data_IF_451031298548
#
_entry.id   IF_451031298548
#
_cell.length_a   1.000
_cell.length_b   1.000
_cell.length_c   1.000
_cell.angle_alpha   90.00
_cell.angle_beta   90.00
_cell.angle_gamma   90.00
#
_symmetry.space_group_name_H-M   'P 1'
#
loop_
_entity.id
_entity.type
_entity.pdbx_description
1 polymer ?
#
# COMPACT_ATOMS: atom_id res chain seq x y z
N UNK A 1 15.50 -6.41 17.30
CA UNK A 1 16.37 -7.32 16.27
C UNK A 1 15.93 -6.75 15.06
N UNK A 2 17.10 -6.21 14.47
CA UNK A 2 16.80 -5.25 13.35
C UNK A 2 17.16 -6.61 12.08
N UNK A 3 16.12 -7.10 11.39
CA UNK A 3 15.62 -7.20 10.43
C UNK A 3 16.38 -6.79 9.04
N UNK A 4 17.25 -7.16 8.76
CA UNK A 4 18.21 -6.15 7.29
C UNK A 4 17.06 -6.43 6.11
N UNK A 5 17.17 -5.96 5.53
CA UNK A 5 16.53 -5.70 4.10
C UNK A 5 17.95 -6.37 3.37
N UNK A 6 18.04 -7.58 3.49
CA UNK A 6 19.57 -7.94 2.17
C UNK A 6 18.68 -7.72 0.88
N UNK A 7 19.48 -6.76 0.30
CA UNK A 7 19.08 -6.46 -1.36
C UNK A 7 20.25 -7.80 -2.19
N UNK A 8 19.47 -8.83 -2.19
CA UNK A 8 20.02 -9.67 -3.25
C UNK A 8 19.46 -8.69 -4.73
N UNK A 9 19.95 -7.92 -5.09
CA UNK A 9 19.47 -7.26 -6.98
C UNK A 9 19.75 -8.79 -7.65
N UNK A 10 19.02 -9.68 -8.13
CA UNK A 10 19.59 -10.12 -9.41
C UNK A 10 19.54 -9.27 -10.83
N UNK A 11 20.44 -9.18 -11.33
CA UNK A 11 20.47 -8.05 -12.43
C UNK A 11 19.61 -8.19 -13.40
N UNK A 12 18.43 -7.60 -13.59
CA UNK A 12 17.40 -8.33 -14.19
C UNK A 12 17.72 -7.29 -15.86
N UNK A 13 18.02 -8.27 -16.68
CA UNK A 13 18.48 -7.78 -17.87
C UNK A 13 17.59 -6.59 -18.38
N UNK A 14 17.99 -5.26 -18.95
CA UNK A 14 17.26 -4.39 -19.56
C UNK A 14 17.21 -4.90 -20.95
N UNK A 15 16.03 -5.08 -21.39
CA UNK A 15 15.41 -5.43 -23.26
C UNK A 15 14.01 -6.49 -23.13
N UNK A 16 13.18 -6.60 -22.09
CA UNK A 16 12.26 -6.98 -22.47
C UNK A 16 11.06 -5.97 -22.91
N UNK A 17 10.12 -5.84 -23.47
CA UNK A 17 9.23 -5.05 -24.12
C UNK A 17 8.58 -4.87 -22.79
N UNK A 18 8.36 -3.20 -21.90
CA UNK A 18 7.57 -3.77 -20.59
C UNK A 18 6.30 -3.23 -20.89
N UNK A 19 5.66 -4.46 -20.41
CA UNK A 19 3.76 -4.14 -20.63
C UNK A 19 3.46 -3.42 -20.07
N UNK A 20 2.84 -1.86 -20.04
CA UNK A 20 2.51 -1.17 -19.15
C UNK A 20 1.33 -1.48 -18.24
N UNK A 21 1.67 -1.18 -17.13
CA UNK A 21 0.29 -0.85 -16.03
C UNK A 21 -1.15 -0.59 -16.87
N UNK A 22 -2.11 -1.41 -16.87
CA UNK A 22 -3.17 -1.13 -17.29
C UNK A 22 -3.51 0.64 -16.63
N UNK A 23 -4.48 1.66 -17.38
CA UNK A 23 -4.84 2.76 -16.90
C UNK A 23 -5.99 2.64 -16.35
N UNK A 24 -6.85 1.53 -16.59
CA UNK A 24 -7.82 1.56 -15.75
C UNK A 24 -8.31 0.25 -15.35
N UNK A 25 -9.08 -0.08 -13.79
CA UNK A 25 -9.80 -0.93 -13.54
C UNK A 25 -11.38 -0.66 -13.50
N UNK A 26 -11.94 -1.99 -14.08
CA UNK A 26 -13.58 -1.67 -13.62
C UNK A 26 -13.30 -3.13 -12.27
N UNK A 27 -14.16 -2.58 -11.17
CA UNK A 27 -14.64 -3.47 -10.12
C UNK A 27 -16.00 -3.44 -9.89
N UNK A 28 -16.80 -4.27 -10.72
CA UNK A 28 -18.17 -4.01 -10.60
C UNK A 28 -18.63 -2.66 -11.40
N UNK A 29 -19.40 -1.58 -10.42
CA UNK A 29 -19.60 -0.58 -10.73
C UNK A 29 -18.75 0.72 -10.73
N UNK A 30 -17.59 -0.11 -10.30
CA UNK A 30 -16.38 1.35 -9.46
C UNK A 30 -15.52 1.17 -10.54
N UNK A 31 -15.23 2.56 -11.29
CA UNK A 31 -13.63 2.87 -12.21
C UNK A 31 -12.38 3.03 -11.32
N UNK A 32 -11.35 2.45 -11.30
CA UNK A 32 -9.99 2.85 -11.17
C UNK A 32 -9.17 2.72 -12.04
N UNK A 33 -8.63 4.52 -11.63
CA UNK A 33 -7.77 5.12 -12.95
C UNK A 33 -6.64 6.02 -11.83
N UNK A 34 -5.03 5.81 -12.45
CA UNK A 34 -4.44 3.89 -12.67
C UNK A 34 -4.81 2.64 -12.61
N UNK A 35 -4.83 1.62 -12.49
CA UNK A 35 -5.27 0.06 -12.19
C UNK A 35 -3.64 -0.18 -11.00
N UNK A 36 -4.15 1.04 -10.24
CA UNK A 36 -2.49 0.61 -9.19
C UNK A 36 -3.58 0.41 -7.63
N UNK A 37 -3.36 -0.11 -6.81
CA UNK A 37 -4.14 -0.19 -5.38
C UNK A 37 -3.37 -0.43 -4.16
N UNK A 38 -3.11 0.66 -3.59
CA UNK A 38 -2.69 0.61 -1.67
C UNK A 38 -3.43 -0.38 -1.04
N UNK A 39 -2.21 -1.26 -1.05
CA UNK A 39 -2.74 -2.60 0.16
C UNK A 39 -3.25 -2.08 1.56
N UNK A 40 -4.52 -3.04 1.97
CA UNK A 40 -4.46 -2.73 3.88
C UNK A 40 -3.65 -3.28 4.52
N UNK A 41 -2.58 -2.56 5.09
CA UNK A 41 -1.45 -2.68 5.72
C UNK A 41 -1.97 -2.13 7.68
N UNK A 42 -1.93 -3.00 8.70
CA UNK A 42 -2.02 -3.05 9.80
C UNK A 42 -1.56 -1.45 10.51
N UNK A 43 -1.71 -0.85 11.23
CA UNK A 43 -0.76 0.21 11.52
C UNK A 43 -0.28 1.30 10.62
N UNK A 44 -0.87 1.19 9.42
CA UNK A 44 0.06 2.17 8.11
C UNK A 44 -1.07 2.73 7.44
N UNK A 45 -2.24 2.09 6.84
CA UNK A 45 -3.49 2.56 5.93
C UNK A 45 -4.22 3.52 6.75
N UNK A 46 -4.11 3.58 7.71
CA UNK A 46 -4.99 4.89 8.70
C UNK A 46 -5.43 6.25 7.61
N UNK A 47 -6.14 7.11 7.98
CA UNK A 47 -6.97 7.85 6.88
C UNK A 47 -5.90 8.82 6.77
N UNK A 48 -5.08 9.15 7.63
CA UNK A 48 -3.83 10.28 7.51
C UNK A 48 -3.03 10.19 6.31
N UNK A 49 -2.81 7.96 6.46
CA UNK A 49 -1.66 7.89 5.29
C UNK A 49 -2.56 7.47 4.03
N UNK A 50 -3.52 7.62 4.26
CA UNK A 50 -4.08 6.89 2.64
C UNK A 50 -4.45 8.50 1.83
N UNK A 51 -5.05 9.47 2.76
CA UNK A 51 -4.82 10.70 2.24
C UNK A 51 -3.64 11.38 1.27
N UNK A 52 -2.42 10.76 2.32
CA UNK A 52 -1.10 11.52 1.98
C UNK A 52 -0.40 10.90 0.66
N UNK A 53 -1.16 9.50 0.41
CA UNK A 53 -1.07 9.17 -0.60
C UNK A 53 -1.62 9.59 -1.89
N UNK A 54 -2.79 9.66 -1.49
CA UNK A 54 -3.81 10.08 -2.28
C UNK A 54 -3.36 11.46 -2.92
N UNK A 55 -3.19 12.60 -1.91
CA UNK A 55 -2.19 13.73 -2.41
C UNK A 55 -0.68 13.81 -2.98
N UNK A 56 0.22 12.71 -3.19
CA UNK A 56 1.28 12.34 -3.76
C UNK A 56 0.93 11.95 -5.49
N UNK A 57 -0.66 11.43 -6.10
CA UNK A 57 -1.06 11.28 -7.20
C UNK A 57 -0.71 9.89 -7.53
N UNK A 58 -1.66 9.12 -8.77
CA UNK A 58 -1.35 8.15 -9.42
C UNK A 58 -1.79 6.60 -8.46
N UNK A 59 -1.97 6.93 -7.40
CA UNK A 59 -2.46 5.69 -6.70
C UNK A 59 -4.24 5.90 -7.46
N UNK A 60 -4.74 4.72 -8.05
CA UNK A 60 -6.48 4.47 -8.56
C UNK A 60 -7.57 4.14 -7.35
N UNK A 61 -6.76 3.29 -6.09
CA UNK A 61 -7.87 2.45 -5.29
C UNK A 61 -7.01 2.48 -4.06
N UNK A 62 -7.48 3.11 -3.13
CA UNK A 62 -6.91 3.45 -1.07
C UNK A 62 -8.11 1.75 -0.72
N UNK A 63 -7.26 1.29 0.56
CA UNK A 63 -7.98 0.56 1.05
C UNK A 63 -7.87 0.91 2.47
N UNK A 64 -8.87 0.56 3.89
CA UNK A 64 -8.97 0.84 4.96
C UNK A 64 -7.59 -0.39 5.61
N UNK A 65 -7.24 -0.25 6.83
CA UNK A 65 -6.51 -0.85 7.68
C UNK A 65 -7.87 -2.42 7.53
N UNK A 66 -7.60 -3.50 7.91
CA UNK A 66 -8.67 -4.75 7.92
C UNK A 66 -9.38 -4.61 9.29
N UNK A 67 -10.69 -4.49 8.95
CA UNK A 67 -11.61 -4.18 10.82
C UNK A 67 -12.06 -5.76 11.08
N UNK A 68 -12.36 -6.07 12.28
CA UNK A 68 -13.28 -7.44 12.42
C UNK A 68 -14.81 -7.09 12.46
N UNK A 69 -15.40 -7.45 11.83
CA UNK A 69 -16.95 -7.82 11.39
C UNK A 69 -17.34 -7.24 12.90
N UNK A 70 -17.38 -8.30 13.85
CA UNK A 70 -17.72 -8.41 15.21
C UNK A 70 -17.57 -6.87 15.73
N UNK A 71 -16.22 -6.22 15.04
CA UNK A 71 -16.00 -5.68 16.17
C UNK A 71 -16.67 -4.22 15.43
N UNK A 72 -17.13 -3.90 13.88
CA UNK A 72 -17.98 -2.74 13.50
C UNK A 72 -19.59 -2.96 13.96
N UNK A 73 -19.95 -3.89 14.66
CA UNK A 73 -21.06 -4.24 15.25
C UNK A 73 -21.84 -3.77 16.52
N UNK A 74 -20.17 -3.87 17.67
CA UNK A 74 -20.38 -3.10 18.55
C UNK A 74 -20.39 -1.53 18.36
N UNK A 75 -21.57 -1.02 18.80
CA UNK A 75 -21.84 0.41 18.89
C UNK A 75 -20.70 0.78 19.72
N UNK A 76 -19.66 0.36 20.44
CA UNK A 76 -18.82 1.08 21.58
C UNK A 76 -17.25 0.92 20.79
N UNK A 77 -17.22 0.31 19.98
CA UNK A 77 -15.84 -0.51 19.69
C UNK A 77 -15.16 1.14 18.51
N UNK A 78 -14.64 1.97 19.46
CA UNK A 78 -13.72 2.69 18.98
C UNK A 78 -12.92 2.87 18.01
N UNK A 79 -12.43 1.86 17.90
CA UNK A 79 -11.22 0.85 17.49
C UNK A 79 -11.67 0.92 15.74
N UNK A 80 -13.01 -0.14 15.47
CA UNK A 80 -13.60 0.02 14.52
C UNK A 80 -13.98 1.25 13.50
N UNK A 81 -14.20 1.86 14.68
CA UNK A 81 -14.74 3.67 13.87
C UNK A 81 -13.86 3.95 13.10
N UNK A 82 -12.83 4.24 14.32
CA UNK A 82 -11.76 5.05 13.85
C UNK A 82 -11.21 4.28 12.32
N UNK A 83 -11.04 2.80 12.23
CA UNK A 83 -10.40 1.93 11.13
C UNK A 83 -11.86 2.36 9.82
N UNK A 84 -12.86 2.45 9.86
CA UNK A 84 -13.88 2.64 9.00
C UNK A 84 -13.86 4.66 8.72
N UNK A 85 -13.16 5.10 9.16
CA UNK A 85 -13.28 6.87 9.23
C UNK A 85 -12.65 6.88 8.02
N UNK A 86 -13.16 7.77 6.92
CA UNK A 86 -12.54 8.43 5.60
C UNK A 86 -13.07 9.74 5.05
N UNK A 87 -12.32 10.55 4.46
CA UNK A 87 -12.98 11.71 4.04
C UNK A 87 -13.38 11.71 2.90
N UNK A 88 -14.15 12.68 1.86
CA UNK A 88 -14.49 12.60 0.55
C UNK A 88 -13.36 12.33 -0.17
N UNK A 89 -12.44 13.24 -0.09
CA UNK A 89 -11.08 12.94 -0.91
C UNK A 89 -10.77 11.68 -0.62
N UNK A 90 -10.70 10.64 -0.41
CA UNK A 90 -10.54 9.32 -0.52
C UNK A 90 -11.43 8.21 -1.35
N UNK A 91 -11.96 8.72 -1.92
CA UNK A 91 -13.09 7.91 -2.96
C UNK A 91 -11.72 7.82 -4.43
N UNK A 92 -12.26 7.01 -4.79
CA UNK A 92 -12.59 5.64 -4.51
C UNK A 92 -11.87 4.68 -3.17
N UNK A 93 -12.51 4.73 -2.53
CA UNK A 93 -12.22 3.92 -1.09
C UNK A 93 -12.78 2.41 -1.03
N UNK A 94 -12.07 1.43 -0.26
CA UNK A 94 -12.57 -0.04 -0.04
C UNK A 94 -12.55 -0.23 1.42
N UNK A 95 -13.63 -0.53 2.13
CA UNK A 95 -13.42 -1.09 3.60
C UNK A 95 -12.84 -2.56 3.58
N UNK A 96 -11.89 -3.12 4.27
CA UNK A 96 -11.40 -4.34 4.42
C UNK A 96 -12.04 -5.06 5.99
N UNK A 97 -12.82 -5.99 6.09
CA UNK A 97 -13.40 -6.44 6.57
C UNK A 97 -12.76 -7.98 6.98
N UNK A 98 -12.72 -8.49 8.43
CA UNK A 98 -12.30 -9.57 8.27
C UNK A 98 -12.85 -10.20 9.74
N UNK A 99 -13.29 -11.88 9.24
CA UNK A 99 -14.60 -12.41 10.66
C UNK A 99 -14.38 -14.01 9.72
N UNK A 100 -15.29 -15.06 10.74
CA UNK A 100 -15.57 -16.16 10.14
C UNK A 100 -16.92 -16.74 10.31
N UNK A 101 -17.69 -15.64 11.16
CA UNK A 101 -19.47 -16.21 11.21
C UNK A 101 -20.00 -15.27 9.80
N UNK A 102 -20.62 -16.38 8.73
CA UNK A 102 -20.84 -15.19 7.75
C UNK A 102 -22.11 -14.66 7.89
N UNK A 103 -23.37 -14.53 8.94
CA UNK A 103 -24.13 -13.62 9.39
C UNK A 103 -23.77 -12.34 10.22
N UNK A 104 -22.68 -12.28 10.64
CA UNK A 104 -21.61 -11.31 10.95
C UNK A 104 -21.27 -10.72 10.00
N UNK A 105 -20.63 -11.06 8.95
CA UNK A 105 -19.51 -10.51 8.17
C UNK A 105 -20.37 -10.30 6.69
N UNK A 106 -21.86 -10.60 7.06
CA UNK A 106 -22.79 -10.02 5.87
C UNK A 106 -23.75 -8.61 6.62
N UNK A 107 -24.17 -8.86 7.90
CA UNK A 107 -24.36 -7.39 8.84
C UNK A 107 -23.57 -6.42 8.69
N UNK A 108 -21.77 -6.43 9.06
CA UNK A 108 -20.81 -5.48 9.04
C UNK A 108 -20.86 -5.23 7.86
N UNK A 109 -20.83 -5.88 6.37
CA UNK A 109 -20.93 -5.10 5.30
C UNK A 109 -21.90 -4.45 4.54
N UNK A 110 -22.74 -4.64 5.15
CA UNK A 110 -24.17 -3.78 5.04
C UNK A 110 -24.18 -2.42 6.02
N UNK A 111 -23.36 -1.91 7.42
CA UNK A 111 -22.94 -1.44 7.67
C UNK A 111 -21.80 -0.46 7.23
N UNK A 112 -21.15 -0.86 5.98
CA UNK A 112 -19.87 -0.53 5.46
C UNK A 112 -20.83 0.33 4.52
N UNK A 113 -21.45 -0.86 3.34
CA UNK A 113 -22.63 0.08 2.69
C UNK A 113 -22.66 1.23 2.97
N UNK A 114 -23.68 1.21 4.53
CA UNK A 114 -24.77 2.51 4.57
C UNK A 114 -23.31 3.32 5.10
N UNK A 115 -22.14 3.20 5.51
CA UNK A 115 -21.60 4.58 5.41
C UNK A 115 -20.85 5.14 4.66
N UNK A 116 -20.77 4.66 3.23
CA UNK A 116 -20.58 5.34 1.89
C UNK A 116 -19.61 4.92 1.38
N UNK A 117 -19.17 3.72 1.84
CA UNK A 117 -17.55 2.74 1.31
C UNK A 117 -17.98 2.54 -0.65
N UNK A 118 -17.15 3.05 -1.47
CA UNK A 118 -17.31 2.54 -2.83
C UNK A 118 -17.23 0.84 -3.27
N UNK A 119 -16.43 -0.02 -2.13
CA UNK A 119 -16.15 -1.32 -2.15
C UNK A 119 -16.26 -1.77 -1.05
N UNK A 120 -16.77 -2.84 -0.55
CA UNK A 120 -16.37 -3.88 0.70
C UNK A 120 -15.14 -5.10 0.42
N UNK A 121 -13.99 -5.52 1.08
CA UNK A 121 -12.88 -6.25 0.55
C UNK A 121 -12.83 -7.65 2.14
N UNK A 122 -12.97 -8.56 1.53
CA UNK A 122 -12.91 -9.53 2.71
C UNK A 122 -11.28 -9.79 2.96
N UNK A 123 -10.56 -9.82 3.75
CA UNK A 123 -9.31 -10.51 4.19
C UNK A 123 -9.30 -11.94 4.49
N UNK A 124 -8.69 -12.51 3.56
CA UNK A 124 -8.12 -13.40 3.94
C UNK A 124 -6.51 -14.41 4.15
N UNK A 125 -5.76 -12.77 3.88
CA UNK A 125 -4.34 -13.17 3.92
C UNK A 125 -3.60 -12.42 5.22
N UNK A 126 -3.93 -12.35 6.44
CA UNK A 126 -3.50 -11.96 7.26
C UNK A 126 -2.83 -13.04 7.93
N UNK A 127 -1.95 -13.36 8.21
CA UNK A 127 -0.81 -14.34 9.04
C UNK A 127 -0.68 -13.82 10.56
N UNK A 128 -1.23 -13.18 10.78
CA UNK A 128 -1.73 -12.61 12.23
C UNK A 128 -1.92 -13.52 13.27
N UNK A 129 -1.24 -14.18 14.13
CA UNK A 129 -1.56 -15.10 15.11
C UNK A 129 -2.93 -14.75 15.95
N UNK A 130 -3.15 -13.55 16.17
CA UNK A 130 -4.38 -13.25 16.98
C UNK A 130 -5.55 -13.47 15.71
N UNK A 131 -5.87 -12.98 14.75
CA UNK A 131 -6.66 -13.47 13.77
C UNK A 131 -6.75 -14.33 13.00
N UNK A 132 -5.40 -15.11 13.11
CA UNK A 132 -5.61 -16.79 12.69
C UNK A 132 -6.42 -17.75 13.81
N UNK A 133 -6.15 -17.52 15.26
CA UNK A 133 -6.91 -18.10 16.15
C UNK A 133 -8.42 -17.96 16.18
N UNK A 134 -8.69 -16.95 15.88
CA UNK A 134 -10.25 -16.91 15.51
C UNK A 134 -11.05 -16.75 14.58
N UNK A 135 -9.99 -17.77 13.73
CA UNK A 135 -10.48 -18.36 12.15
C UNK A 135 -10.68 -17.39 10.91
N UNK A 136 -10.18 -16.36 11.33
CA UNK A 136 -10.08 -15.42 10.67
C UNK A 136 -8.68 -15.04 9.56
N UNK A 137 -9.17 -14.07 8.71
CA UNK A 137 -7.57 -13.83 7.73
C UNK A 137 -7.34 -15.22 6.84
N UNK A 138 -5.62 -15.75 6.92
CA UNK A 138 -5.39 -16.76 6.53
C UNK A 138 -5.95 -18.08 6.97
N UNK A 139 -6.50 -17.48 8.51
CA UNK A 139 -6.86 -18.99 8.84
C UNK A 139 -7.34 -19.64 8.26
N UNK A 140 -8.73 -18.82 7.53
CA UNK A 140 -10.04 -19.53 6.54
C UNK A 140 -9.46 -20.29 5.15
N UNK A 141 -7.84 -19.87 4.94
CA UNK A 141 -8.01 -20.79 3.47
C UNK A 141 -7.72 -22.27 3.44
N UNK A 142 -7.83 -22.99 4.50
CA UNK A 142 -7.94 -24.29 5.10
C UNK A 142 -9.39 -24.55 4.73
N UNK A 143 -10.69 -23.95 4.37
CA UNK A 143 -12.26 -24.39 5.01
C UNK A 143 -12.28 -23.61 3.55
N UNK A 144 -12.63 -23.96 2.29
CA UNK A 144 -13.26 -23.50 1.09
C UNK A 144 -14.86 -23.29 1.19
N UNK A 145 -15.60 -24.49 2.05
CA UNK A 145 -17.05 -24.17 2.10
C UNK A 145 -16.99 -23.38 3.21
N UNK A 146 -16.45 -23.13 4.09
CA UNK A 146 -16.81 -21.82 5.03
C UNK A 146 -16.92 -20.70 4.27
N UNK A 147 -15.65 -20.12 3.70
CA UNK A 147 -15.26 -19.15 2.94
C UNK A 147 -16.56 -19.01 1.64
N UNK A 148 -17.09 -19.76 1.30
CA UNK A 148 -17.84 -19.94 0.35
C UNK A 148 -19.53 -19.25 0.77
N UNK A 149 -20.42 -19.82 2.20
CA UNK A 149 -20.87 -19.45 2.84
C UNK A 149 -20.83 -17.83 3.55
N UNK A 150 -19.26 -17.49 3.52
CA UNK A 150 -19.24 -16.06 3.86
C UNK A 150 -19.44 -15.17 2.57
N UNK A 151 -18.84 -15.75 1.54
CA UNK A 151 -18.91 -15.09 0.30
C UNK A 151 -20.36 -14.35 0.08
N UNK A 152 -21.44 -15.62 -0.16
CA UNK A 152 -23.07 -15.88 -0.46
C UNK A 152 -23.47 -15.19 0.45
N UNK A 153 -23.26 -14.46 1.84
CA UNK A 153 -23.72 -14.49 2.90
C UNK A 153 -23.74 -12.55 2.60
N UNK A 154 -22.41 -12.40 2.47
CA UNK A 154 -22.12 -11.09 1.87
C UNK A 154 -22.54 -10.44 0.87
N UNK A 155 -22.51 -11.30 -0.11
CA UNK A 155 -22.82 -10.85 -1.52
C UNK A 155 -24.46 -11.03 -1.62
N UNK A 156 -25.14 -11.39 -0.34
CA UNK A 156 -26.76 -10.94 -0.78
C UNK A 156 -27.20 -9.99 -0.04
N UNK A 157 -26.42 -9.18 1.17
CA UNK A 157 -26.11 -8.37 2.14
C UNK A 157 -26.05 -7.18 1.11
N UNK A 158 -25.19 -6.93 0.41
CA UNK A 158 -24.67 -5.34 -0.30
C UNK A 158 -24.32 -5.08 -1.91
N UNK A 159 -24.98 -3.91 -2.00
CA UNK A 159 -24.83 -4.10 -3.79
C UNK A 159 -23.68 -3.15 -4.22
N UNK A 160 -23.10 -2.73 -3.32
CA UNK A 160 -21.84 -2.15 -3.78
C UNK A 160 -20.72 -3.68 -3.99
N UNK A 161 -19.61 -3.07 -4.98
CA UNK A 161 -18.74 -3.99 -5.47
C UNK A 161 -17.83 -4.61 -4.20
N UNK A 162 -17.93 -5.85 -4.40
CA UNK A 162 -17.07 -6.92 -3.23
C UNK A 162 -16.40 -7.97 -3.80
N UNK A 163 -15.09 -7.49 -3.11
CA UNK A 163 -13.90 -8.18 -3.59
C UNK A 163 -13.42 -9.05 -2.87
N UNK A 164 -12.40 -10.23 -2.55
CA UNK A 164 -11.38 -10.53 -1.72
C UNK A 164 -9.99 -10.41 -1.42
N UNK A 165 -8.99 -10.39 -0.82
CA UNK A 165 -7.79 -10.15 -1.10
C UNK A 165 -7.27 -11.11 0.21
N UNK A 166 -5.86 -12.27 -0.88
CA UNK A 166 -5.71 -13.25 0.08
C UNK A 166 -4.51 -13.95 -0.21
N UNK A 167 -4.18 -14.95 0.45
CA UNK A 167 -2.51 -15.45 0.20
C UNK A 167 -2.68 -16.91 -0.92
N UNK A 168 -1.37 -17.53 -1.48
CA UNK A 168 -1.90 -18.37 -2.54
C UNK A 168 -2.31 -19.73 -1.49
N UNK A 169 -2.53 -19.99 -0.17
CA UNK A 169 -2.55 -20.90 0.17
C UNK A 169 -1.94 -20.95 1.87
N UNK A 170 -1.98 -21.82 2.81
CA UNK A 170 -1.66 -22.06 3.95
C UNK A 170 0.28 -22.22 3.82
N UNK A 171 0.41 -23.24 3.41
CA UNK A 171 1.99 -23.62 2.66
C UNK A 171 2.07 -24.54 1.78
N UNK A 172 2.89 -24.46 1.01
CA UNK A 172 3.67 -24.83 -0.31
C UNK A 172 3.09 -26.84 -0.21
N UNK A 173 2.21 -27.20 0.41
CA UNK A 173 1.29 -28.16 0.14
C UNK A 173 -0.12 -28.19 0.34
N UNK A 174 -0.34 -26.73 0.53
CA UNK A 174 -1.80 -26.28 0.25
C UNK A 174 -2.17 -25.12 -0.08
N UNK A 175 -2.17 -25.29 -1.00
CA UNK A 175 -1.75 -24.11 -2.37
C UNK A 175 -3.46 -24.09 -2.91
N UNK A 176 -3.98 -23.14 -2.61
CA UNK A 176 -5.80 -23.05 -2.71
C UNK A 176 -6.17 -21.56 -3.78
N UNK A 177 -5.14 -20.69 -4.26
CA UNK A 177 -5.27 -19.48 -4.74
C UNK A 177 -6.31 -19.81 -5.74
N UNK A 178 -6.17 -20.96 -6.72
CA UNK A 178 -7.07 -21.00 -8.16
C UNK A 178 -8.38 -21.43 -7.60
N UNK A 179 -8.65 -22.07 -7.00
CA UNK A 179 -9.87 -22.79 -6.56
C UNK A 179 -10.62 -21.92 -5.90
N UNK A 180 -9.81 -20.86 -4.66
CA UNK A 180 -10.27 -19.60 -4.01
C UNK A 180 -10.90 -18.88 -4.87
N UNK A 181 -10.01 -18.39 -5.87
CA UNK A 181 -10.12 -17.93 -6.85
C UNK A 181 -11.71 -17.58 -8.18
N UNK A 182 -11.60 -19.02 -8.57
CA UNK A 182 -12.76 -19.49 -8.74
C UNK A 182 -14.06 -19.44 -8.29
N UNK A 183 -14.01 -19.76 -6.63
CA UNK A 183 -15.43 -19.68 -5.63
C UNK A 183 -15.35 -18.50 -5.35
N UNK A 184 -14.84 -17.32 -5.77
CA UNK A 184 -15.56 -15.97 -5.45
C UNK A 184 -15.94 -15.78 -7.13
N UNK A 185 -15.57 -15.77 -8.03
CA UNK A 185 -16.22 -15.31 -9.21
C UNK A 185 -17.58 -16.41 -9.26
N UNK A 186 -17.74 -17.66 -8.72
CA UNK A 186 -18.93 -18.53 -8.62
C UNK A 186 -20.08 -17.66 -7.91
N UNK A 187 -19.39 -17.16 -6.57
CA UNK A 187 -20.22 -16.20 -5.54
C UNK A 187 -20.51 -14.68 -6.23
N UNK A 188 -19.92 -14.64 -7.26
CA UNK A 188 -20.39 -13.13 -7.90
C UNK A 188 -19.56 -12.11 -7.42
N UNK A 189 -18.50 -12.15 -7.00
CA UNK A 189 -17.38 -11.40 -6.44
C UNK A 189 -17.16 -10.62 -7.39
N UNK A 190 -16.53 -9.42 -7.40
CA UNK A 190 -16.10 -8.14 -8.76
C UNK A 190 -14.79 -8.69 -8.63
N UNK A 191 -14.24 -9.03 -8.40
CA UNK A 191 -12.50 -8.74 -8.47
C UNK A 191 -11.74 -9.45 -7.30
N UNK A 192 -10.72 -9.87 -7.79
CA UNK A 192 -9.54 -10.73 -6.33
C UNK A 192 -8.60 -10.23 -6.65
N UNK A 193 -7.73 -10.20 -5.09
CA UNK A 193 -6.29 -9.63 -5.17
C UNK A 193 -5.44 -11.12 -4.74
N UNK A 194 -4.36 -11.04 -4.80
CA UNK A 194 -3.96 -12.07 -4.75
C UNK A 194 -2.16 -12.01 -4.05
N UNK A 195 -1.65 -11.94 -2.77
CA UNK A 195 -0.56 -12.01 -2.84
C UNK A 195 0.10 -13.15 -2.94
N UNK A 196 1.38 -13.34 -3.85
CA UNK A 196 1.78 -14.24 -4.04
C UNK A 196 2.98 -15.34 -3.10
N UNK A 197 2.32 -15.28 -1.59
CA UNK A 197 3.18 -15.98 -1.02
C UNK A 197 2.04 -16.72 -0.21
N UNK A 198 2.75 -18.10 0.63
CA UNK A 198 1.45 -18.74 1.41
C UNK A 198 1.56 -17.79 2.76
N UNK A 199 0.97 -18.45 3.86
CA UNK A 199 0.57 -17.92 4.97
C UNK A 199 2.18 -18.58 5.90
N UNK A 200 2.70 -19.25 6.09
CA UNK A 200 3.84 -19.73 6.55
C UNK A 200 5.26 -18.98 6.31
N UNK A 201 5.00 -18.72 4.61
CA UNK A 201 6.42 -18.22 4.30
C UNK A 201 6.44 -16.13 4.57
N UNK A 202 5.16 -15.87 5.07
CA UNK A 202 5.10 -14.57 5.52
C UNK A 202 5.58 -13.67 4.89
N UNK A 203 6.96 -13.17 5.27
CA UNK A 203 7.42 -12.23 4.29
C UNK A 203 8.94 -12.88 3.49
N UNK A 204 9.36 -14.14 3.73
CA UNK A 204 10.21 -14.95 3.25
C UNK A 204 10.16 -14.97 1.88
N UNK A 205 11.06 -15.14 1.26
CA UNK A 205 12.30 -15.79 0.18
C UNK A 205 10.99 -14.69 -0.91
N UNK A 206 10.99 -14.88 -2.06
CA UNK A 206 10.38 -14.28 -3.14
C UNK A 206 8.33 -14.34 -3.37
N UNK A 207 8.14 -13.87 -3.73
CA UNK A 207 6.40 -13.85 -4.15
C UNK A 207 6.84 -14.41 -5.48
N UNK A 208 5.90 -15.55 -5.07
CA UNK A 208 5.74 -16.60 -6.72
C UNK A 208 4.60 -15.87 -7.86
N UNK A 209 5.09 -15.28 -8.87
CA UNK A 209 3.70 -15.01 -9.58
C UNK A 209 3.64 -15.52 -10.53
N UNK A 210 3.88 -16.39 -10.71
CA UNK A 210 3.28 -17.78 -11.22
C UNK A 210 1.78 -17.96 -10.42
N UNK A 211 1.42 -17.96 -9.77
CA UNK A 211 0.50 -18.12 -9.00
C UNK A 211 -0.46 -16.93 -9.50
N UNK A 212 -0.34 -16.17 -9.76
CA UNK A 212 -1.18 -14.82 -10.35
C UNK A 212 -1.35 -15.37 -11.58
N UNK A 213 -0.76 -15.74 -12.68
CA UNK A 213 -0.88 -15.95 -13.87
C UNK A 213 -2.00 -17.40 -13.77
N UNK A 214 -1.81 -18.17 -12.58
CA UNK A 214 -2.40 -19.58 -12.59
C UNK A 214 -4.24 -18.84 -12.37
N UNK A 215 -4.57 -18.09 -11.39
CA UNK A 215 -5.06 -17.29 -10.93
C UNK A 215 -6.30 -16.51 -12.40
N UNK A 216 -5.11 -15.84 -13.14
CA UNK A 216 -5.66 -15.09 -14.14
C UNK A 216 -6.07 -15.78 -15.10
N UNK A 217 -5.76 -17.12 -15.08
CA UNK A 217 -5.87 -17.88 -16.65
C UNK A 217 -7.32 -18.66 -15.87
N UNK A 218 -7.53 -18.65 -14.65
CA UNK A 218 -8.57 -19.38 -14.40
C UNK A 218 -9.80 -18.95 -14.08
N UNK A 219 -9.69 -17.53 -14.17
CA UNK A 219 -11.15 -16.63 -13.72
C UNK A 219 -11.18 -15.33 -14.50
N UNK A 220 -12.57 -14.98 -15.11
CA UNK A 220 -13.09 -13.66 -15.91
C UNK A 220 -13.11 -12.49 -14.89
N UNK A 221 -13.57 -12.45 -13.78
CA UNK A 221 -12.71 -11.36 -13.07
C UNK A 221 -11.70 -10.94 -13.12
N UNK A 222 -11.35 -9.49 -12.74
CA UNK A 222 -10.03 -9.01 -12.33
C UNK A 222 -9.39 -9.52 -11.09
N UNK A 223 -8.46 -9.69 -11.99
CA UNK A 223 -7.08 -10.28 -10.71
C UNK A 223 -6.15 -9.22 -10.52
N UNK A 224 -5.52 -8.31 -9.15
CA UNK A 224 -5.29 -7.65 -8.95
C UNK A 224 -3.83 -8.57 -8.15
N UNK A 225 -2.56 -8.24 -8.60
CA UNK A 225 -1.51 -8.87 -8.79
C UNK A 225 -0.62 -8.14 -7.30
N UNK A 226 -0.52 -8.81 -6.29
CA UNK A 226 0.39 -8.34 -5.06
C UNK A 226 1.65 -9.32 -4.85
N UNK A 227 2.59 -8.80 -4.27
CA UNK A 227 3.74 -9.22 -3.78
C UNK A 227 5.28 -8.54 -4.68
N UNK A 228 6.34 -8.11 -3.98
CA UNK A 228 7.57 -8.01 -4.44
C UNK A 228 7.74 -6.74 -5.35
N UNK A 229 6.61 -5.90 -5.56
CA UNK A 229 6.71 -4.69 -6.39
C UNK A 229 7.42 -3.67 -5.35
N UNK A 230 9.01 -3.60 -5.84
CA UNK A 230 9.86 -2.29 -5.38
C UNK A 230 9.81 -1.26 -6.52
N UNK A 231 9.70 -1.26 -7.32
CA UNK A 231 10.02 -0.09 -8.59
C UNK A 231 8.60 -0.47 -9.54
N UNK A 232 8.45 0.70 -10.13
CA UNK A 232 8.08 0.86 -11.29
C UNK A 232 8.10 -0.15 -12.54
N UNK A 233 8.97 -0.84 -12.61
CA UNK A 233 9.63 -1.44 -13.55
C UNK A 233 9.00 -3.40 -12.86
N UNK A 234 9.12 -3.28 -11.46
CA UNK A 234 8.92 -4.53 -11.02
C UNK A 234 6.81 -4.57 -11.20
N UNK A 235 6.33 -3.24 -11.64
CA UNK A 235 4.53 -3.43 -11.72
C UNK A 235 4.57 -3.42 -12.82
N UNK A 236 5.30 -2.89 -14.28
CA UNK A 236 5.28 -3.38 -15.21
C UNK A 236 5.70 -5.13 -15.29
N UNK A 237 6.60 -5.70 -14.96
CA UNK A 237 7.13 -6.70 -15.04
C UNK A 237 5.89 -7.41 -14.38
N UNK A 238 5.61 -7.25 -13.60
CA UNK A 238 4.30 -8.10 -13.16
C UNK A 238 3.23 -8.48 -13.29
N UNK A 239 2.73 -7.05 -14.65
CA UNK A 239 1.54 -7.35 -15.38
C UNK A 239 2.32 -8.30 -16.77
N UNK A 240 3.48 -7.92 -17.41
CA UNK A 240 3.83 -8.30 -18.72
C UNK A 240 4.37 -10.15 -18.31
N UNK A 241 3.96 -10.98 -17.07
CA UNK A 241 4.20 -11.96 -16.06
C UNK A 241 2.78 -12.88 -16.01
N UNK A 242 1.56 -11.64 -15.73
CA UNK A 242 1.02 -12.93 -15.61
C UNK A 242 -0.28 -12.51 -15.93
N UNK A 243 -0.65 -10.84 -16.57
CA UNK A 243 -1.73 -10.74 -17.34
C UNK A 243 -2.85 -10.10 -16.64
N UNK A 244 -1.96 -9.43 -15.31
CA UNK A 244 -3.10 -9.30 -14.08
C UNK A 244 -3.51 -8.09 -14.53
N UNK A 245 -4.51 -7.20 -14.07
CA UNK A 245 -5.35 -6.35 -14.44
C UNK A 245 -4.90 -5.76 -13.67
N UNK A 246 -4.62 -5.10 -12.09
CA UNK A 246 -3.76 -3.82 -11.74
C UNK A 246 -2.77 -4.51 -10.57
N UNK A 247 -2.19 -3.52 -10.04
CA UNK A 247 -1.03 -3.77 -9.32
C UNK A 247 -1.31 -3.19 -7.84
N UNK A 248 -1.05 -4.34 -6.62
CA UNK A 248 -1.50 -3.33 -5.45
C UNK A 248 -0.15 -3.22 -4.67
N UNK A 249 0.17 -2.29 -4.27
CA UNK A 249 1.68 -2.15 -3.69
C UNK A 249 1.25 -2.23 -2.13
N UNK A 250 2.13 -2.56 -1.42
CA UNK A 250 2.53 -2.43 0.66
C UNK A 250 3.40 -1.69 0.88
N UNK A 251 4.53 -2.86 0.86
CA UNK A 251 5.16 -2.08 1.92
C UNK A 251 5.94 -1.15 1.38
N UNK A 252 6.37 -1.20 0.18
CA UNK A 252 7.04 -0.12 -0.61
C UNK A 252 6.63 1.36 -0.85
N UNK A 253 4.96 1.46 -0.46
CA UNK A 253 4.38 2.54 -0.53
C UNK A 253 4.70 3.42 0.71
N UNK A 254 4.86 2.77 2.05
CA UNK A 254 5.62 3.27 3.44
C UNK A 254 6.80 3.71 3.24
N UNK A 255 7.41 3.29 2.23
CA UNK A 255 9.16 3.36 2.59
C UNK A 255 9.26 4.40 1.29
N UNK A 256 8.85 4.36 0.14
CA UNK A 256 8.62 5.26 -0.98
C UNK A 256 7.32 5.87 -1.51
N UNK A 257 6.86 6.64 -0.93
CA UNK A 257 5.02 6.72 -0.99
C UNK A 257 4.93 7.72 -2.56
N UNK A 258 5.99 7.72 -3.11
CA UNK A 258 6.15 8.03 -4.73
C UNK A 258 5.38 7.17 -5.71
N UNK A 259 5.79 5.66 -5.29
CA UNK A 259 5.39 5.05 -6.00
C UNK A 259 4.56 4.76 -7.08
N UNK A 260 3.53 5.12 -6.74
CA UNK A 260 2.32 4.82 -7.52
C UNK A 260 2.58 6.06 -8.95
N UNK A 261 2.94 7.35 -8.31
CA UNK A 261 2.95 8.71 -9.10
C UNK A 261 4.16 7.94 -10.13
N UNK A 262 5.52 7.45 -9.52
CA UNK A 262 6.35 6.29 -10.65
C UNK A 262 6.01 5.92 -11.74
N UNK A 263 5.05 4.79 -10.88
CA UNK A 263 4.48 3.37 -11.66
C UNK A 263 3.91 4.33 -12.99
N UNK A 264 3.33 5.49 -12.64
CA UNK A 264 1.98 5.89 -13.89
C UNK A 264 3.00 7.16 -14.74
N UNK A 265 3.85 7.90 -13.79
CA UNK A 265 4.90 8.29 -15.27
C UNK A 265 6.41 7.49 -16.11
N UNK A 266 6.31 6.29 -15.31
CA UNK A 266 6.88 4.77 -16.11
C UNK A 266 6.14 3.96 -17.31
N UNK A 267 5.07 4.31 -16.76
CA UNK A 267 3.94 3.68 -17.85
C UNK A 267 3.93 4.22 -18.85
N UNK A 268 3.72 5.72 -18.87
CA UNK A 268 3.29 6.97 -19.83
C UNK A 268 4.60 7.32 -20.45
N UNK A 269 5.75 7.15 -20.54
CA UNK A 269 7.14 7.19 -21.12
C UNK A 269 8.34 6.25 -20.54
N UNK A 270 8.32 5.57 -20.01
CA UNK A 270 9.10 4.91 -19.81
C UNK A 270 10.56 5.09 -18.76
N UNK A 271 10.26 6.32 -18.24
CA UNK A 271 10.95 6.97 -17.37
C UNK A 271 10.13 7.29 -15.89
N UNK A 272 10.99 7.77 -14.94
CA UNK A 272 9.88 8.21 -13.45
C UNK A 272 10.83 9.19 -12.86
N UNK A 273 10.59 10.08 -12.00
CA UNK A 273 11.22 10.99 -11.34
C UNK A 273 11.53 10.36 -10.07
N UNK A 274 12.71 10.49 -9.76
CA UNK A 274 13.52 10.16 -8.00
C UNK A 274 13.25 11.29 -7.17
N UNK A 275 12.53 11.15 -6.34
CA UNK A 275 12.44 12.15 -5.18
C UNK A 275 13.78 12.67 -4.84
N UNK A 276 14.31 14.21 -4.86
CA UNK A 276 15.69 14.59 -4.48
C UNK A 276 15.59 14.86 -2.35
N UNK A 277 15.96 15.34 -2.25
CA UNK A 277 16.46 15.48 -0.65
C UNK A 277 15.28 16.89 -0.28
N UNK A 278 15.10 17.82 -1.26
CA UNK A 278 14.24 18.32 -1.06
C UNK A 278 12.71 17.79 -1.07
N UNK A 279 11.88 16.93 -1.75
CA UNK A 279 11.15 16.27 -1.65
C UNK A 279 11.43 15.61 -0.75
N UNK A 280 12.02 14.78 0.04
CA UNK A 280 12.23 14.71 0.91
C UNK A 280 11.45 14.69 2.13
N UNK A 281 12.35 16.28 2.36
CA UNK A 281 11.75 17.16 3.24
C UNK A 281 10.87 17.67 3.55
N UNK A 282 9.94 18.17 2.51
CA UNK A 282 8.48 18.23 2.12
C UNK A 282 7.46 16.89 2.32
N UNK A 283 7.66 15.96 1.95
CA UNK A 283 7.18 15.05 2.21
C UNK A 283 6.92 14.47 3.72
N UNK A 284 8.11 14.10 4.28
CA UNK A 284 7.88 14.40 5.73
C UNK A 284 7.10 15.06 6.49
N UNK A 285 7.59 16.14 6.10
CA UNK A 285 7.02 17.96 6.77
C UNK A 285 5.11 17.82 6.41
N UNK A 286 4.98 17.19 5.58
CA UNK A 286 3.61 16.98 5.07
C UNK A 286 2.73 15.73 5.76
N UNK A 287 3.62 15.19 5.59
CA UNK A 287 2.73 13.83 6.61
C UNK A 287 3.16 13.97 7.86
N UNK A 288 3.85 14.55 8.43
CA UNK A 288 3.88 14.88 10.34
C UNK A 288 3.15 15.91 9.78
N UNK A 289 3.00 17.23 9.54
CA UNK A 289 1.78 17.76 9.56
C UNK A 289 0.24 17.47 9.71
N UNK A 290 0.03 16.77 9.25
CA UNK A 290 -0.95 16.14 8.92
C UNK A 290 -1.78 15.24 10.22
N UNK A 291 -0.34 14.69 10.71
CA UNK A 291 -0.59 13.98 11.76
C UNK A 291 -1.10 14.55 13.44
N UNK A 292 -0.39 16.21 12.80
CA UNK A 292 -0.75 16.86 13.98
C UNK A 292 -2.13 17.66 14.03
N UNK A 293 -2.63 18.44 12.63
CA UNK A 293 -3.71 18.83 12.56
C UNK A 293 -5.18 17.79 12.02
N UNK A 294 -4.66 16.44 12.61
CA UNK A 294 -5.97 15.71 12.90
C UNK A 294 -5.78 14.88 14.62
N UNK A 295 -4.94 15.85 14.68
CA UNK A 295 -5.03 15.05 16.08
C UNK A 295 -5.06 14.00 16.66
N UNK A 296 -4.01 12.96 15.42
CA UNK A 296 -3.72 11.56 15.27
C UNK A 296 -3.53 10.90 16.67
N UNK A 297 -4.06 9.94 16.94
CA UNK A 297 -3.79 9.23 18.79
C UNK A 297 -2.72 8.93 18.50
N UNK A 298 -1.75 8.93 19.53
CA UNK A 298 0.15 8.43 18.92
C UNK A 298 0.30 9.43 18.04
N UNK A 299 0.04 10.23 17.41
CA UNK A 299 1.38 10.98 16.58
C UNK A 299 2.70 10.94 16.64
N UNK A 300 3.36 11.07 17.77
CA UNK A 300 5.00 10.92 18.45
C UNK A 300 5.05 9.55 17.69
N UNK A 301 4.22 8.37 18.45
CA UNK A 301 4.66 6.79 18.10
C UNK A 301 4.75 6.66 16.59
N UNK A 302 3.98 7.48 15.61
CA UNK A 302 3.22 7.10 14.55
C UNK A 302 4.56 7.55 13.55
N UNK A 303 4.77 9.45 13.98
CA UNK A 303 5.95 9.66 13.44
C UNK A 303 7.51 8.52 13.29
N UNK A 304 7.81 8.35 14.65
CA UNK A 304 8.87 7.63 15.22
C UNK A 304 9.02 6.55 14.31
N UNK A 305 7.44 5.29 14.21
CA UNK A 305 7.27 4.30 12.84
C UNK A 305 8.04 4.68 11.83
N UNK A 306 7.78 5.89 11.18
CA UNK A 306 7.88 6.32 9.72
C UNK A 306 9.30 6.79 9.33
N UNK A 307 9.83 7.29 10.67
CA UNK A 307 11.13 8.29 10.61
C UNK A 307 12.20 7.10 10.18
N UNK A 308 12.20 6.03 9.87
CA UNK A 308 13.13 4.94 9.72
C UNK A 308 13.02 4.25 7.93
N UNK A 309 11.89 4.87 7.53
CA UNK A 309 11.62 4.58 6.57
C UNK A 309 11.77 6.03 5.73
N UNK A 310 11.58 6.61 6.08
CA UNK A 310 11.17 8.14 5.48
C UNK A 310 12.79 8.92 5.09
N UNK A 311 13.62 8.52 6.30
CA UNK A 311 15.22 9.29 6.66
C UNK A 311 16.39 8.37 6.03
N UNK A 312 15.78 7.01 5.82
CA UNK A 312 16.61 6.13 4.98
C UNK A 312 17.67 6.66 3.83
N UNK A 313 18.79 6.16 3.40
CA UNK A 313 19.25 7.04 2.57
C UNK A 313 19.69 9.06 2.24
N UNK A 314 19.19 9.36 3.54
CA UNK A 314 19.24 10.60 4.01
C UNK A 314 20.65 10.70 4.18
N UNK A 315 21.67 11.06 3.95
CA UNK A 315 23.05 11.80 4.61
C UNK A 315 22.84 12.25 6.10
N UNK A 316 23.47 12.12 7.08
CA UNK A 316 22.91 12.42 8.36
C UNK A 316 21.56 11.73 9.05
N UNK A 317 21.27 10.90 8.41
CA UNK A 317 19.35 10.48 8.77
C UNK A 317 19.82 9.58 9.67
N UNK A 318 20.54 9.30 10.39
CA UNK A 318 21.06 8.28 11.26
C UNK A 318 20.90 9.44 12.70
N UNK A 319 21.56 10.64 12.73
CA UNK A 319 21.09 11.76 13.37
C UNK A 319 20.03 12.12 13.89
N UNK A 320 19.16 12.23 12.72
CA UNK A 320 18.15 12.94 12.52
C UNK A 320 16.88 11.41 13.57
N UNK A 321 17.44 10.80 13.16
CA UNK A 321 16.34 9.30 13.59
C UNK A 321 16.86 9.47 15.09
N UNK A 322 17.83 9.75 15.38
CA UNK A 322 17.93 9.20 17.19
C UNK A 322 17.32 10.74 17.60
N UNK A 323 17.71 12.00 17.23
CA UNK A 323 16.68 12.83 17.64
C UNK A 323 15.31 13.07 17.42
N UNK A 324 14.52 12.32 16.32
CA UNK A 324 12.95 12.22 16.88
C UNK A 324 12.74 10.93 17.58
N UNK A 325 13.78 9.61 17.86
CA UNK A 325 13.04 8.97 18.96
C UNK A 325 13.53 9.57 20.21
N UNK A 326 14.36 10.54 20.43
CA UNK A 326 14.17 10.79 22.18
C UNK A 326 13.48 12.17 22.33
N UNK A 327 12.65 12.38 21.09
CA UNK A 327 11.54 14.05 21.26
C UNK A 327 10.23 13.04 22.11
N UNK A 328 9.41 13.83 22.47
CA UNK A 328 7.89 13.38 23.18
C UNK A 328 6.79 13.59 22.31
N UNK A 329 6.95 14.73 21.86
CA UNK A 329 6.08 15.70 21.35
C UNK A 329 6.01 15.73 19.87
N UNK A 330 4.90 15.56 19.39
CA UNK A 330 4.48 15.70 17.97
C UNK A 330 5.31 16.50 17.19
N UNK A 331 5.23 18.55 18.07
CA UNK A 331 5.92 19.49 17.48
C UNK A 331 6.68 19.76 17.56
N UNK A 332 7.36 19.08 18.39
CA UNK A 332 8.77 18.57 18.91
C UNK A 332 9.83 18.04 17.38
N UNK A 333 8.83 16.94 17.04
CA UNK A 333 9.63 15.77 16.31
C UNK A 333 9.78 16.74 14.70
N UNK A 334 8.65 17.56 14.39
CA UNK A 334 8.27 18.12 13.75
C UNK A 334 9.45 18.77 13.33
N UNK A 335 9.50 20.14 14.43
CA UNK A 335 10.74 20.88 14.41
C UNK A 335 11.89 20.04 13.98
N UNK A 336 12.39 18.93 14.59
CA UNK A 336 13.77 18.09 14.34
C UNK A 336 13.79 17.92 12.99
N UNK A 337 13.29 17.57 12.80
CA UNK A 337 12.67 17.62 10.94
C UNK A 337 13.62 18.82 10.26
N UNK A 338 12.84 20.03 10.32
CA UNK A 338 13.00 21.18 9.61
C UNK A 338 14.14 21.87 9.92
N UNK A 339 14.52 21.72 10.99
CA UNK A 339 16.22 22.55 11.64
C UNK A 339 17.07 21.45 10.57
N UNK A 340 16.96 20.02 10.43
CA UNK A 340 17.69 19.06 10.00
C UNK A 340 18.10 19.53 8.74
N UNK A 341 16.32 19.72 8.13
CA UNK A 341 16.79 19.76 6.65
C UNK A 341 17.10 21.49 6.03
N UNK A 342 16.73 22.25 6.40
CA UNK A 342 17.09 23.59 6.37
C UNK A 342 18.35 23.98 6.71
N UNK A 343 19.04 23.28 7.32
CA UNK A 343 20.75 23.48 7.32
C UNK A 343 21.37 22.99 6.87
N UNK A 344 20.71 21.69 5.75
CA UNK A 344 21.27 21.07 4.59
C UNK A 344 21.26 21.66 3.48
N UNK A 345 19.76 22.22 2.91
CA UNK A 345 19.34 22.64 1.76
C UNK A 345 19.61 24.07 1.66
N UNK A 346 19.69 24.96 3.27
CA UNK A 346 20.69 26.25 2.94
C UNK A 346 22.19 26.17 2.60
N UNK A 347 22.75 25.34 3.46
CA UNK A 347 24.55 25.17 3.15
C UNK A 347 24.67 24.46 1.41
N UNK A 348 23.67 23.42 1.01
CA UNK A 348 23.62 23.13 -0.60
C UNK A 348 23.63 24.03 -1.58
N UNK A 349 22.50 25.08 -0.96
CA UNK A 349 22.00 26.32 -2.07
C UNK A 349 23.37 27.25 -1.64
N UNK A 350 24.32 27.31 -0.59
CA UNK A 350 25.32 28.27 -0.36
C UNK A 350 26.39 27.67 -1.87
N UNK A 351 26.86 26.28 -0.89
CA UNK A 351 27.76 25.83 -1.80
C UNK A 351 27.60 25.85 -3.40
N UNK A 352 26.29 25.75 -4.02
CA UNK A 352 25.94 25.59 -5.49
C UNK A 352 25.89 27.08 -5.63
N UNK A 353 25.87 28.10 -5.47
CA UNK A 353 26.53 29.51 -5.58
C UNK A 353 27.86 29.99 -5.63
N UNK A 354 28.59 29.51 -4.39
CA UNK A 354 30.19 29.33 -4.46
C UNK A 354 31.03 29.13 -5.83
N UNK A 355 30.22 27.64 -6.10
CA UNK A 355 30.37 26.86 -7.41
C UNK A 355 30.45 27.74 -8.87
N UNK A 356 28.90 27.85 -8.96
CA UNK A 356 28.41 29.32 -9.62
C UNK A 356 29.54 30.38 -10.09
N UNK A 357 29.67 30.96 -8.76
CA UNK A 357 30.66 32.35 -8.89
C UNK A 357 32.19 31.92 -9.56
N UNK A 358 32.51 30.94 -8.68
CA UNK A 358 34.17 30.07 -8.96
C UNK A 358 34.12 29.63 -10.56
N UNK A 359 32.86 29.42 -11.47
CA UNK A 359 32.80 29.12 -12.61
C UNK A 359 33.07 30.34 -13.94
N UNK A 360 33.07 31.72 -13.34
CA UNK A 360 33.28 32.77 -14.13
C UNK A 360 34.45 33.49 -14.45
N UNK A 361 35.53 32.52 -14.90
CA UNK A 361 36.65 32.47 -15.37
C UNK A 361 36.88 34.31 -16.62
N UNK A 362 37.27 35.03 -16.14
CA UNK A 362 37.23 36.31 -17.07
C UNK A 362 37.88 36.14 -18.38
N UNK A 363 37.01 36.54 -19.80
CA UNK A 363 37.10 36.34 -20.74
C UNK A 363 38.49 36.84 -21.10
N UNK A 364 39.64 36.36 -21.82
CA UNK A 364 40.57 36.97 -21.89
C UNK A 364 40.71 38.67 -23.31
N UNK A 365 40.78 39.17 -22.81
CA UNK A 365 40.40 40.66 -23.62
C UNK A 365 41.38 40.54 -25.01
N UNK A 366 41.20 40.12 -25.72
CA UNK A 366 42.19 40.29 -27.31
C UNK A 366 42.50 41.69 -27.84
N UNK A 367 43.77 42.14 -26.81
CA UNK A 367 44.19 43.04 -27.48
C UNK A 367 44.82 43.20 -28.95
N UNK A 368 44.09 43.92 -29.75
CA UNK A 368 44.58 44.61 -31.24
C UNK A 368 45.71 44.52 -31.21
#
# INVERSE_FOLDING_TARGET
>A
MQKRWDSTVEERTPGQASVPVPSRLQLGSVGISPATVLAPMAGVTDTVFRRFIRNLTGCGLIMTEFTSADGVLRAQDRKAKRYLHFYEDEHPISAQLFGSNPQVMAEAAGMVEGLGFDLVDLNLGCPAKKVVKCNGGSGLLRDLPAIGKIFEAVRAAVKIPFTVKFRAGWNDQEIVCVELAKLAEACGLCGVALHARTREQGYSGTARWEWISAVKAAVKIPVIGNGDIRSPEDACAMVAQTGCDAVMIGRTAASNPWIFRQIAQFTATGRYNEPGESDRYEMIRTYFSMLIAEEFPDAPGKMKQFASWFTHGVPGGAALRKAIYESREAKEILQRVEDFFEARLGSAGALAREAAESSTDPVPTLSS
#
